data_IF_176549006155
#
_entry.id   IF_176549006155
#
_cell.length_a   1.000
_cell.length_b   1.000
_cell.length_c   1.000
_cell.angle_alpha   90.00
_cell.angle_beta   90.00
_cell.angle_gamma   90.00
#
_symmetry.space_group_name_H-M   'P 1'
#
loop_
_entity.id
_entity.type
_entity.pdbx_description
1 polymer ?
#
# COMPACT_ATOMS: atom_id res chain seq x y z
N UNK A 1 17.76 -40.48 -45.66
CA UNK A 1 16.72 -41.11 -44.20
C UNK A 1 17.62 -41.01 -42.72
N UNK A 2 17.84 -39.73 -42.29
CA UNK A 2 18.38 -40.00 -41.07
C UNK A 2 16.85 -38.91 -39.90
N UNK A 3 16.92 -39.54 -39.08
CA UNK A 3 15.28 -38.45 -37.91
C UNK A 3 17.06 -38.36 -37.26
N UNK A 4 16.76 -36.99 -36.96
CA UNK A 4 16.93 -36.19 -36.27
C UNK A 4 16.13 -35.92 -34.92
N UNK A 5 16.03 -37.31 -33.67
CA UNK A 5 14.91 -36.24 -32.86
C UNK A 5 15.96 -35.48 -31.80
N UNK A 6 14.92 -34.40 -31.60
CA UNK A 6 15.00 -33.34 -31.51
C UNK A 6 14.80 -33.33 -29.39
N UNK A 7 15.71 -33.93 -28.75
CA UNK A 7 15.54 -34.02 -27.01
C UNK A 7 15.48 -32.84 -26.76
N UNK A 8 13.91 -32.18 -26.49
CA UNK A 8 14.38 -30.94 -25.35
C UNK A 8 14.15 -31.05 -23.93
N UNK A 9 15.72 -30.65 -23.87
CA UNK A 9 15.64 -30.35 -22.15
C UNK A 9 14.91 -29.80 -21.06
N UNK A 10 13.77 -30.78 -20.58
CA UNK A 10 13.36 -29.75 -19.86
C UNK A 10 13.61 -29.48 -18.40
N UNK A 11 14.70 -28.48 -18.12
CA UNK A 11 15.55 -28.09 -16.73
C UNK A 11 14.71 -27.96 -16.07
N UNK A 12 14.05 -29.37 -14.93
CA UNK A 12 13.65 -28.93 -13.57
C UNK A 12 14.15 -27.90 -12.73
N UNK A 13 14.15 -26.95 -12.94
CA UNK A 13 14.92 -26.15 -11.65
C UNK A 13 13.82 -26.67 -10.33
N UNK A 14 14.69 -27.72 -9.41
CA UNK A 14 14.32 -28.35 -7.93
C UNK A 14 14.85 -26.56 -7.70
N UNK A 15 13.26 -25.81 -7.28
CA UNK A 15 13.77 -24.92 -6.02
C UNK A 15 13.82 -26.09 -4.87
N UNK A 16 14.91 -25.84 -4.69
CA UNK A 16 15.21 -25.95 -3.18
C UNK A 16 14.72 -25.55 -1.87
N UNK A 17 13.79 -25.87 -1.56
CA UNK A 17 13.27 -25.84 0.18
C UNK A 17 14.33 -25.64 1.09
N UNK A 18 15.02 -25.23 0.97
CA UNK A 18 15.69 -25.13 2.32
C UNK A 18 14.71 -24.73 3.63
N UNK A 19 14.42 -26.34 3.72
CA UNK A 19 13.34 -26.46 5.04
C UNK A 19 14.79 -26.12 6.42
N UNK A 20 14.24 -24.70 6.66
CA UNK A 20 14.66 -24.20 7.50
C UNK A 20 14.15 -24.95 9.07
N UNK A 21 14.60 -26.30 9.63
CA UNK A 21 14.16 -26.57 11.03
C UNK A 21 14.28 -25.86 12.22
N UNK A 22 13.65 -25.03 12.13
CA UNK A 22 13.43 -24.13 13.15
C UNK A 22 11.91 -24.30 13.52
N UNK A 23 11.72 -24.97 14.72
CA UNK A 23 10.18 -24.82 15.63
C UNK A 23 9.86 -23.31 15.46
N UNK A 24 9.65 -22.75 14.91
CA UNK A 24 9.43 -21.22 14.75
C UNK A 24 7.31 -21.73 14.94
N UNK A 25 6.76 -21.17 16.06
CA UNK A 25 5.38 -21.53 16.08
C UNK A 25 4.95 -20.75 14.82
N UNK A 26 3.99 -21.19 14.45
CA UNK A 26 3.11 -20.34 13.10
C UNK A 26 2.27 -19.53 13.71
N UNK A 27 2.49 -18.12 13.60
CA UNK A 27 1.70 -17.03 13.88
C UNK A 27 0.15 -17.11 13.94
N UNK A 28 -0.91 -16.74 14.63
CA UNK A 28 -2.40 -16.85 14.42
C UNK A 28 -2.94 -15.36 14.14
N UNK A 29 -3.72 -15.41 14.06
CA UNK A 29 -4.56 -13.91 14.14
C UNK A 29 -5.07 -13.46 15.39
N UNK A 30 -4.95 -14.45 16.89
CA UNK A 30 -4.95 -14.04 17.78
C UNK A 30 -3.12 -13.61 18.41
N UNK A 31 -2.12 -13.73 17.93
CA UNK A 31 -0.59 -13.30 18.53
C UNK A 31 -1.22 -12.31 17.43
N UNK A 32 -1.79 -11.80 16.08
CA UNK A 32 -1.74 -10.64 16.08
C UNK A 32 -2.67 -9.42 16.41
N UNK A 33 -3.82 -9.90 16.81
CA UNK A 33 -4.19 -9.12 17.59
C UNK A 33 -3.83 -8.77 19.17
N UNK A 34 -3.16 -9.62 19.95
CA UNK A 34 -2.33 -9.16 21.42
C UNK A 34 -1.01 -8.44 20.66
N UNK A 35 -0.97 -8.48 19.37
CA UNK A 35 0.27 -7.89 19.12
C UNK A 35 0.07 -5.83 19.09
N UNK A 36 -0.78 -6.45 18.29
CA UNK A 36 -1.83 -4.49 18.38
C UNK A 36 -2.66 -4.06 19.13
N UNK A 37 -3.14 -5.16 20.13
CA UNK A 37 -3.41 -4.71 21.17
C UNK A 37 -1.77 -3.69 22.48
N UNK A 38 -0.89 -4.45 22.30
CA UNK A 38 0.31 -4.02 22.72
C UNK A 38 1.38 -3.16 21.96
N UNK A 39 0.84 -2.09 20.79
CA UNK A 39 1.23 -1.10 20.47
C UNK A 39 0.62 0.12 21.02
N UNK A 40 -0.51 -0.05 22.00
CA UNK A 40 -1.54 1.06 22.05
C UNK A 40 -1.15 1.22 23.97
N UNK A 41 -0.87 2.55 24.52
CA UNK A 41 -1.36 2.75 25.69
C UNK A 41 -2.50 3.02 26.45
N UNK A 42 -2.39 2.71 27.89
CA UNK A 42 -3.70 3.09 28.52
C UNK A 42 -4.11 4.22 28.00
N UNK A 43 -3.94 5.16 27.41
CA UNK A 43 -4.68 6.59 26.97
C UNK A 43 -5.20 6.73 25.45
N UNK A 44 -4.64 5.22 25.05
CA UNK A 44 -4.67 4.88 23.47
C UNK A 44 -3.29 5.86 22.77
N UNK A 45 -2.55 6.51 23.37
CA UNK A 45 -1.18 6.73 22.27
C UNK A 45 -0.37 5.65 22.02
N UNK A 46 0.48 6.13 20.83
CA UNK A 46 1.18 4.77 20.55
C UNK A 46 2.22 4.33 20.88
N UNK A 47 2.53 3.32 21.02
CA UNK A 47 4.11 2.93 21.67
C UNK A 47 5.25 3.31 20.95
N UNK A 48 6.07 3.69 20.50
CA UNK A 48 6.85 4.13 19.09
C UNK A 48 7.59 3.06 19.05
N UNK A 49 8.10 2.47 20.36
CA UNK A 49 9.48 1.65 20.16
C UNK A 49 8.80 0.12 20.04
N UNK A 50 7.59 0.24 20.35
CA UNK A 50 6.83 -1.31 20.05
C UNK A 50 6.61 -1.74 18.45
N UNK A 51 6.23 -0.25 17.41
CA UNK A 51 5.38 -0.35 16.28
C UNK A 51 6.21 -0.83 15.25
N UNK A 52 7.86 -1.06 15.42
CA UNK A 52 8.68 -1.71 14.49
C UNK A 52 8.17 -3.05 14.62
N UNK A 53 8.12 -3.56 16.01
CA UNK A 53 8.02 -4.78 15.90
C UNK A 53 7.06 -5.72 15.56
N UNK A 54 5.53 -4.83 15.89
CA UNK A 54 4.36 -4.85 15.39
C UNK A 54 4.20 -5.12 14.00
N UNK A 55 4.80 -4.62 13.27
CA UNK A 55 4.79 -4.19 11.89
C UNK A 55 5.30 -5.57 11.24
N UNK A 56 7.01 -5.60 11.91
CA UNK A 56 7.67 -7.20 11.62
C UNK A 56 6.94 -8.32 11.82
N UNK A 57 6.31 -8.65 12.90
CA UNK A 57 4.92 -9.71 13.03
C UNK A 57 4.33 -9.39 12.26
N UNK A 58 3.08 -8.74 11.72
CA UNK A 58 2.19 -8.48 10.63
C UNK A 58 2.55 -9.06 9.31
N UNK A 59 4.24 -8.47 8.91
CA UNK A 59 5.06 -9.54 7.74
C UNK A 59 5.19 -10.33 7.59
N UNK A 60 5.38 -10.99 8.71
CA UNK A 60 6.10 -12.45 9.58
C UNK A 60 4.75 -13.59 9.27
N UNK A 61 3.52 -12.68 9.65
CA UNK A 61 2.02 -13.63 9.63
C UNK A 61 1.93 -13.49 7.93
N UNK A 62 1.70 -12.56 7.24
CA UNK A 62 1.95 -12.72 5.61
C UNK A 62 2.75 -13.86 5.31
N UNK A 63 4.15 -13.93 5.41
CA UNK A 63 5.37 -15.12 4.83
C UNK A 63 4.59 -16.51 4.84
N UNK A 64 4.35 -16.28 6.61
CA UNK A 64 3.83 -17.74 6.76
C UNK A 64 2.21 -18.57 6.75
N UNK A 65 1.38 -17.29 6.29
CA UNK A 65 -0.08 -17.35 5.66
C UNK A 65 -0.57 -16.85 4.31
N UNK A 66 0.30 -16.82 3.34
CA UNK A 66 -0.03 -15.69 2.33
C UNK A 66 -1.59 -16.36 1.37
N UNK A 67 -1.79 -17.43 1.89
CA UNK A 67 -3.31 -17.29 1.09
C UNK A 67 -4.26 -17.03 2.46
N UNK A 68 -3.74 -16.92 3.41
CA UNK A 68 -5.42 -16.42 4.44
C UNK A 68 -5.74 -14.74 3.87
N UNK A 69 -7.16 -15.04 4.22
CA UNK A 69 -7.64 -13.94 3.50
C UNK A 69 -7.48 -12.73 3.76
N UNK A 70 -6.71 -12.40 5.19
CA UNK A 70 -6.57 -11.25 6.16
C UNK A 70 -5.38 -11.00 5.58
N UNK A 71 -4.64 -11.50 4.87
CA UNK A 71 -2.74 -11.41 4.71
C UNK A 71 -2.56 -9.90 3.74
N UNK A 72 -3.44 -9.57 3.32
CA UNK A 72 -3.47 -8.09 2.41
C UNK A 72 -4.00 -7.32 3.94
N UNK A 73 -4.70 -7.39 4.40
CA UNK A 73 -5.31 -6.52 5.98
C UNK A 73 -4.09 -5.98 6.52
N UNK A 74 -3.37 -7.58 6.76
CA UNK A 74 -2.20 -7.77 7.82
C UNK A 74 -0.70 -6.59 6.66
N UNK A 75 -0.61 -6.82 6.03
CA UNK A 75 0.38 -6.20 4.69
C UNK A 75 0.20 -4.69 5.05
N UNK A 76 -1.20 -4.30 4.70
CA UNK A 76 -1.36 -2.83 4.75
C UNK A 76 -0.98 -2.07 5.89
N UNK A 77 -1.50 -2.80 7.07
CA UNK A 77 -1.19 -2.39 8.42
C UNK A 77 0.46 -1.97 8.93
N UNK A 78 1.24 -3.47 8.37
CA UNK A 78 2.50 -2.89 8.04
C UNK A 78 2.88 -1.59 7.59
N UNK A 79 2.56 -1.82 6.57
CA UNK A 79 2.89 -0.18 5.53
C UNK A 79 2.48 0.77 6.54
N UNK A 80 1.06 0.94 6.60
CA UNK A 80 0.59 2.26 7.57
C UNK A 80 1.74 2.65 8.99
N UNK A 81 2.03 1.70 9.57
CA UNK A 81 3.33 2.09 10.84
C UNK A 81 4.71 2.50 10.30
N UNK A 82 5.18 2.11 8.95
CA UNK A 82 6.28 2.20 8.40
C UNK A 82 5.81 3.62 7.92
N UNK A 83 4.84 4.05 7.53
CA UNK A 83 4.62 5.41 6.93
C UNK A 83 4.66 6.32 8.52
N UNK A 84 3.90 5.75 9.53
CA UNK A 84 4.08 6.51 10.69
C UNK A 84 5.32 6.74 11.21
N UNK A 85 5.93 5.84 11.14
CA UNK A 85 7.92 5.49 11.39
C UNK A 85 8.82 6.45 10.46
N UNK A 86 7.85 6.95 9.61
CA UNK A 86 8.65 8.02 8.18
C UNK A 86 9.60 7.16 7.73
N UNK A 87 9.63 5.76 7.86
CA UNK A 87 10.22 4.52 6.98
C UNK A 87 9.96 4.53 5.57
N UNK A 88 10.53 5.31 4.57
CA UNK A 88 10.05 5.34 3.18
C UNK A 88 10.14 4.03 2.62
N UNK A 89 11.19 3.74 2.42
CA UNK A 89 11.70 2.80 1.89
C UNK A 89 11.03 1.00 2.08
N UNK A 90 10.54 1.07 3.21
CA UNK A 90 9.54 -0.33 3.58
C UNK A 90 8.21 -0.03 3.47
N UNK A 91 7.89 1.03 3.51
CA UNK A 91 6.80 1.57 3.10
C UNK A 91 5.98 1.36 1.53
N UNK A 92 7.17 1.84 0.73
CA UNK A 92 7.11 1.49 -0.42
C UNK A 92 7.22 -0.32 -1.00
N UNK A 93 8.26 -0.95 -0.60
CA UNK A 93 8.14 -2.73 -0.38
C UNK A 93 7.31 -3.31 -0.47
N UNK A 94 6.28 -2.57 0.90
CA UNK A 94 5.28 -3.23 1.21
C UNK A 94 3.93 -2.98 0.68
N UNK A 95 3.78 -1.88 -0.26
CA UNK A 95 3.02 -1.26 -1.24
C UNK A 95 3.15 -2.35 -2.37
N UNK A 96 4.67 -2.02 -3.05
CA UNK A 96 4.47 -2.95 -4.12
C UNK A 96 4.69 -5.16 -3.98
N UNK A 97 4.91 -4.74 -2.74
CA UNK A 97 4.91 -6.38 -2.25
C UNK A 97 3.12 -6.68 -2.59
N UNK A 98 2.39 -5.61 -1.49
CA UNK A 98 0.74 -6.00 -1.75
C UNK A 98 -0.24 -6.08 -3.01
N UNK A 99 0.32 -4.83 -3.74
CA UNK A 99 -0.73 -4.55 -5.39
C UNK A 99 0.20 -5.97 -6.63
N UNK A 100 1.21 -6.33 -5.77
CA UNK A 100 1.81 -7.83 -6.34
C UNK A 100 0.81 -8.94 -6.25
N UNK A 101 0.97 -9.38 -5.20
CA UNK A 101 0.61 -10.08 -4.54
C UNK A 101 -0.99 -10.38 -4.45
N UNK A 102 -1.57 -9.31 -4.23
CA UNK A 102 -3.34 -9.48 -3.48
C UNK A 102 -3.79 -8.23 -4.60
N UNK A 103 -3.51 -8.02 -5.79
CA UNK A 103 -3.99 -7.77 -6.74
C UNK A 103 -5.66 -6.92 -6.58
N UNK A 104 -6.20 -7.71 -6.12
CA UNK A 104 -7.77 -7.86 -6.13
C UNK A 104 -8.40 -7.44 -5.04
N UNK A 105 -7.32 -7.06 -3.77
CA UNK A 105 -7.67 -6.58 -2.69
C UNK A 105 -8.03 -5.14 -2.50
N UNK A 106 -8.67 -5.13 -1.91
CA UNK A 106 -9.60 -3.78 -1.69
C UNK A 106 -8.19 -2.63 -0.73
N UNK A 107 -7.48 -3.33 -0.22
CA UNK A 107 -6.10 -2.96 0.58
C UNK A 107 -5.14 -2.42 -1.06
N UNK A 108 -5.06 -2.81 -2.15
CA UNK A 108 -3.99 -2.93 -3.49
C UNK A 108 -4.00 -1.24 -3.62
N UNK A 109 -5.67 -0.66 -4.16
CA UNK A 109 -5.53 0.85 -4.29
C UNK A 109 -5.59 1.63 -3.60
N UNK A 110 -5.95 1.50 -2.34
CA UNK A 110 -5.51 1.86 -1.45
C UNK A 110 -4.21 2.06 -1.08
N UNK A 111 -3.39 1.15 -0.72
CA UNK A 111 -1.92 1.22 -0.74
C UNK A 111 -1.02 2.19 -1.97
N UNK A 112 -1.75 2.22 -3.44
CA UNK A 112 -0.90 2.99 -3.88
C UNK A 112 -1.03 4.67 -3.56
N UNK A 113 -2.57 5.30 -3.16
CA UNK A 113 -2.82 6.26 -2.77
C UNK A 113 -2.49 6.96 -1.61
N UNK A 114 -2.13 5.88 -0.23
CA UNK A 114 -1.44 6.21 0.84
C UNK A 114 0.10 6.42 0.39
N UNK A 115 0.58 5.29 -0.20
CA UNK A 115 2.31 5.86 -0.73
C UNK A 115 2.24 6.89 -1.66
N UNK A 116 1.33 7.44 -2.83
CA UNK A 116 1.62 8.24 -3.32
C UNK A 116 1.66 9.71 -2.53
N UNK A 117 0.19 9.39 -1.42
CA UNK A 117 0.35 10.97 -0.71
C UNK A 117 1.36 10.94 1.05
N UNK A 118 1.47 10.14 1.40
CA UNK A 118 2.56 10.11 2.56
C UNK A 118 3.98 10.17 2.69
N UNK A 119 4.43 8.60 1.37
CA UNK A 119 5.89 8.59 1.37
C UNK A 119 6.67 9.56 0.19
N UNK A 120 5.87 9.44 -1.34
CA UNK A 120 6.21 10.11 -2.31
C UNK A 120 6.05 12.07 -1.95
N UNK A 121 4.60 11.92 -1.67
CA UNK A 121 4.78 13.47 -1.51
C UNK A 121 5.10 14.01 -0.28
N UNK A 122 4.76 13.94 0.90
CA UNK A 122 4.81 14.14 2.31
C UNK A 122 6.82 13.91 2.64
N UNK A 123 7.26 12.85 2.69
CA UNK A 123 8.14 12.52 3.59
C UNK A 123 9.37 12.70 2.63
N UNK A 124 9.19 12.42 0.86
CA UNK A 124 9.97 12.49 0.25
C UNK A 124 10.07 13.78 -0.82
N UNK A 125 8.82 14.65 -0.50
CA UNK A 125 8.82 15.62 -1.63
C UNK A 125 9.07 15.23 -2.97
N UNK A 126 8.55 13.81 -3.35
CA UNK A 126 8.95 13.46 -4.86
C UNK A 126 7.72 13.24 -5.74
N UNK A 127 7.01 14.65 -6.26
CA UNK A 127 5.77 14.73 -7.04
C UNK A 127 6.02 13.75 -8.20
N UNK A 128 6.65 13.91 -8.41
CA UNK A 128 7.38 12.63 -9.78
C UNK A 128 6.59 11.29 -9.67
N UNK A 129 7.10 10.87 -8.59
CA UNK A 129 6.91 9.54 -7.93
C UNK A 129 5.21 9.12 -7.53
N UNK A 130 5.26 10.84 -6.52
CA UNK A 130 3.84 10.82 -6.32
C UNK A 130 2.55 10.42 -7.05
N UNK A 131 2.48 11.40 -8.42
CA UNK A 131 1.94 11.58 -9.37
C UNK A 131 1.98 10.13 -10.54
N UNK A 132 3.09 9.23 -10.50
CA UNK A 132 2.86 7.95 -10.58
C UNK A 132 2.26 6.66 -9.90
N UNK A 133 2.03 7.18 -8.63
CA UNK A 133 1.25 6.07 -8.20
C UNK A 133 0.08 6.39 -8.19
N UNK A 134 -0.36 7.34 -8.13
CA UNK A 134 -1.56 7.78 -8.69
C UNK A 134 -2.37 7.36 -9.61
N UNK A 135 -1.27 8.05 -11.01
CA UNK A 135 -1.85 7.27 -12.24
C UNK A 135 -1.90 5.77 -12.35
N UNK A 136 -1.00 5.06 -11.51
CA UNK A 136 -0.88 3.65 -11.38
C UNK A 136 -2.52 3.22 -10.68
N UNK A 137 -3.12 4.03 -9.73
CA UNK A 137 -4.60 3.32 -9.36
C UNK A 137 -5.22 3.63 -10.39
N UNK A 138 -5.51 4.76 -11.18
CA UNK A 138 -6.19 5.36 -12.07
C UNK A 138 -6.28 4.18 -13.23
N UNK A 139 -5.34 3.73 -13.14
CA UNK A 139 -5.32 2.90 -14.45
C UNK A 139 -5.74 0.91 -14.09
N UNK A 140 -4.60 0.91 -13.49
CA UNK A 140 -5.21 -0.67 -12.90
C UNK A 140 -5.83 -0.73 -12.09
N UNK A 141 -7.25 0.39 -11.43
CA UNK A 141 -8.29 -0.03 -10.77
C UNK A 141 -9.24 1.34 -11.03
N UNK A 142 -9.69 1.52 -12.62
CA UNK A 142 -10.42 2.05 -13.19
C UNK A 142 -11.83 2.38 -12.54
N UNK A 143 -12.18 1.48 -11.75
CA UNK A 143 -13.91 1.36 -11.31
C UNK A 143 -13.66 1.72 -9.78
N UNK A 144 -12.50 1.57 -8.98
CA UNK A 144 -12.31 1.40 -7.67
C UNK A 144 -13.03 3.25 -7.01
N UNK A 145 -13.60 3.50 -6.20
CA UNK A 145 -13.88 5.02 -5.55
C UNK A 145 -12.94 5.89 -5.36
N UNK A 146 -11.42 5.39 -5.05
CA UNK A 146 -10.42 5.91 -4.98
C UNK A 146 -10.11 6.90 -6.07
N UNK A 147 -10.37 6.51 -7.02
CA UNK A 147 -10.15 6.76 -8.40
C UNK A 147 -10.23 8.62 -8.59
N UNK A 148 -11.26 8.90 -7.93
CA UNK A 148 -11.45 10.48 -7.90
C UNK A 148 -10.47 11.15 -6.64
N UNK A 149 -10.49 10.40 -5.67
CA UNK A 149 -9.39 10.94 -4.94
C UNK A 149 -7.89 11.31 -5.63
N UNK A 150 -7.56 9.79 -5.83
CA UNK A 150 -5.92 10.22 -6.66
C UNK A 150 -6.40 11.62 -8.02
N UNK A 151 -7.27 11.44 -9.02
CA UNK A 151 -7.18 12.36 -9.94
C UNK A 151 -7.15 13.99 -8.89
N UNK A 152 -8.05 13.95 -7.95
CA UNK A 152 -7.84 15.56 -7.14
C UNK A 152 -6.66 15.84 -6.81
N UNK A 153 -5.92 14.31 -6.38
CA UNK A 153 -3.98 14.55 -5.45
C UNK A 153 -3.47 15.13 -6.60
N UNK A 154 -3.52 14.46 -7.82
CA UNK A 154 -2.85 14.71 -9.17
C UNK A 154 -2.89 16.46 -9.26
N UNK A 155 -4.09 16.55 -9.04
CA UNK A 155 -4.22 18.22 -9.48
C UNK A 155 -3.84 19.65 -8.52
N UNK A 156 -3.60 18.26 -7.44
CA UNK A 156 -3.31 19.70 -6.10
C UNK A 156 -1.95 19.19 -5.91
N UNK A 157 -1.31 18.76 -6.72
CA UNK A 157 0.48 17.63 -6.62
C UNK A 157 1.20 19.28 -6.64
N UNK A 158 2.31 19.79 -5.61
CA UNK A 158 3.33 20.42 -5.99
C UNK A 158 2.91 21.94 -5.53
N UNK A 159 1.17 22.26 -5.07
CA UNK A 159 0.85 23.22 -5.06
C UNK A 159 0.75 23.00 -3.37
N UNK A 160 1.02 25.00 -3.22
CA UNK A 160 1.06 25.33 -2.00
C UNK A 160 -0.67 25.04 -1.26
N UNK A 161 -0.34 25.39 0.13
CA UNK A 161 -2.17 25.34 0.85
C UNK A 161 -2.83 26.36 0.33
N UNK A 162 -1.79 27.71 0.39
CA UNK A 162 -2.54 29.07 -0.46
C UNK A 162 -3.30 28.50 -1.32
N UNK A 163 -2.67 28.07 -2.49
CA UNK A 163 -3.03 27.74 -4.20
C UNK A 163 -4.45 26.69 -3.88
N UNK A 164 -3.68 25.75 -3.23
CA UNK A 164 -5.17 25.15 -2.25
C UNK A 164 -6.09 25.26 -2.33
N UNK A 165 -5.95 26.22 -1.00
CA UNK A 165 -7.49 27.37 -1.13
C UNK A 165 -8.01 27.69 -1.89
N UNK A 166 -7.20 28.72 -2.98
CA UNK A 166 -7.71 29.69 -3.70
C UNK A 166 -8.65 28.77 -5.11
N UNK A 167 -7.63 27.52 -5.35
CA UNK A 167 -8.71 26.78 -6.27
C UNK A 167 -10.11 26.46 -5.76
N UNK A 168 -10.11 25.76 -4.53
CA UNK A 168 -11.01 25.26 -3.71
C UNK A 168 -12.61 26.53 -3.75
N UNK A 169 -11.76 27.70 -3.60
CA UNK A 169 -12.80 28.78 -3.29
C UNK A 169 -13.10 29.39 -5.03
N UNK A 170 -12.44 29.24 -6.11
CA UNK A 170 -12.96 29.77 -7.25
C UNK A 170 -13.63 28.56 -7.73
N UNK A 171 -13.69 27.23 -7.23
CA UNK A 171 -14.82 26.38 -8.13
C UNK A 171 -15.91 26.09 -7.42
N UNK A 172 -16.30 26.69 -5.88
CA UNK A 172 -17.68 26.71 -5.22
C UNK A 172 -18.00 28.24 -6.10
N UNK A 173 -17.03 29.00 -6.20
CA UNK A 173 -17.76 30.73 -6.70
C UNK A 173 -18.52 30.31 -8.05
N UNK A 174 -17.51 29.05 -8.93
CA UNK A 174 -18.30 28.89 -10.48
C UNK A 174 -19.36 28.00 -10.35
N UNK A 175 -19.42 26.83 -9.72
CA UNK A 175 -20.96 26.29 -9.34
C UNK A 175 -22.19 27.12 -8.85
N UNK A 176 -21.78 27.79 -7.38
CA UNK A 176 -22.81 28.89 -7.56
C UNK A 176 -23.29 29.83 -8.45
N UNK A 177 -22.49 30.36 -9.58
CA UNK A 177 -22.60 30.68 -10.23
C UNK A 177 -23.46 30.68 -11.52
N UNK A 178 -23.32 29.39 -12.07
CA UNK A 178 -24.12 28.43 -13.03
C UNK A 178 -25.73 27.97 -12.54
N UNK A 179 -25.72 28.11 -10.58
CA UNK A 179 -27.37 27.74 -10.76
C UNK A 179 -28.31 28.65 -10.41
N UNK A 180 -27.27 29.84 -10.54
CA UNK A 180 -27.99 31.45 -10.50
C UNK A 180 -28.35 32.23 -12.01
N UNK A 181 -28.16 31.32 -13.25
CA UNK A 181 -28.37 31.07 -14.46
C UNK A 181 -28.89 30.55 -15.08
N UNK A 182 -29.55 29.07 -14.46
CA UNK A 182 -30.74 28.07 -14.57
C UNK A 182 -32.05 28.39 -14.25
N UNK A 183 -32.29 29.58 -13.47
CA UNK A 183 -33.21 29.99 -13.16
C UNK A 183 -34.40 31.04 -14.49
#
# INVERSE_FOLDING_TARGET
>A
MKNTLKLTLFSLMAIGLLACDGNTKKLTQDDLKKAEASLFNEDRSIKVDEAPKVAEKYCQFVEQNPGDSTAATWLFHAMEINVMMKNADKSIELCNQLTKQYPDSEWAPRALLYVGSFVYDDILNDTAQAHAMYQKLIDEYPNDPLVEDAKKSIEYLGLTSQEIMARITMSQLEEVNIDDIAE
#
